data_IF_457301399756
#
_entry.id   IF_457301399756
#
_cell.length_a   1.000
_cell.length_b   1.000
_cell.length_c   1.000
_cell.angle_alpha   90.00
_cell.angle_beta   90.00
_cell.angle_gamma   90.00
#
_symmetry.space_group_name_H-M   'P 1'
#
loop_
_entity.id
_entity.type
_entity.pdbx_description
1 polymer ?
#
# COMPACT_ATOMS: atom_id res chain seq x y z
N UNK A 1 -45.59 -58.33 30.99
CA UNK A 1 -44.31 -58.65 29.85
C UNK A 1 -43.17 -58.16 29.75
N UNK A 2 -42.14 -58.54 30.39
CA UNK A 2 -41.05 -58.16 30.18
C UNK A 2 -40.50 -58.04 28.71
N UNK A 3 -39.93 -57.07 28.10
CA UNK A 3 -39.23 -56.27 27.42
C UNK A 3 -37.59 -56.07 27.61
N UNK A 4 -36.87 -56.96 27.25
CA UNK A 4 -35.11 -56.47 27.25
C UNK A 4 -35.09 -55.40 26.48
N UNK A 5 -33.99 -54.91 26.86
CA UNK A 5 -33.39 -53.62 25.59
C UNK A 5 -32.10 -54.96 25.02
N UNK A 6 -32.83 -54.20 23.34
CA UNK A 6 -31.81 -54.67 22.51
C UNK A 6 -30.58 -54.12 22.23
N UNK A 7 -29.28 -54.76 22.05
CA UNK A 7 -28.09 -53.81 21.85
C UNK A 7 -28.02 -53.13 20.37
N UNK A 8 -28.20 -51.93 21.03
CA UNK A 8 -27.57 -50.59 19.95
C UNK A 8 -26.21 -51.25 19.36
N UNK A 9 -26.23 -52.21 18.68
CA UNK A 9 -24.63 -51.89 17.69
C UNK A 9 -23.33 -51.28 18.01
N UNK A 10 -22.31 -51.56 17.87
CA UNK A 10 -21.48 -50.57 17.92
C UNK A 10 -20.66 -50.49 16.07
N UNK A 11 -22.00 -50.55 15.46
CA UNK A 11 -21.95 -50.14 14.39
C UNK A 11 -22.25 -48.32 14.47
N UNK A 12 -22.77 -47.79 15.14
CA UNK A 12 -22.99 -46.50 15.51
C UNK A 12 -22.40 -45.94 16.40
N UNK A 13 -21.61 -46.00 17.07
CA UNK A 13 -20.27 -45.58 17.15
C UNK A 13 -19.34 -45.49 16.40
N UNK A 14 -18.85 -46.39 15.62
CA UNK A 14 -18.13 -46.57 14.87
C UNK A 14 -18.18 -45.33 13.42
N UNK A 15 -19.39 -45.43 13.01
CA UNK A 15 -20.10 -44.20 12.25
C UNK A 15 -19.80 -42.77 12.62
N UNK A 16 -20.07 -42.52 13.96
CA UNK A 16 -19.90 -41.22 14.63
C UNK A 16 -18.61 -40.84 14.93
N UNK A 17 -17.37 -41.81 15.20
CA UNK A 17 -16.11 -41.82 15.17
C UNK A 17 -15.80 -41.23 14.02
N UNK A 18 -16.14 -42.10 12.76
CA UNK A 18 -15.55 -41.67 11.89
C UNK A 18 -16.52 -40.21 10.47
N UNK A 19 -17.58 -40.10 11.59
CA UNK A 19 -18.17 -38.87 11.37
C UNK A 19 -17.58 -37.48 12.09
N UNK A 20 -16.93 -37.61 13.18
CA UNK A 20 -16.12 -36.91 13.83
C UNK A 20 -14.81 -36.74 13.62
N UNK A 21 -13.95 -37.42 12.91
CA UNK A 21 -12.87 -37.86 12.07
C UNK A 21 -12.89 -36.94 10.89
N UNK A 22 -13.91 -37.27 10.23
CA UNK A 22 -14.24 -36.35 8.86
C UNK A 22 -14.21 -34.66 9.08
N UNK A 23 -14.80 -34.66 9.73
CA UNK A 23 -15.39 -33.33 10.67
C UNK A 23 -13.89 -32.67 10.86
N UNK A 24 -13.30 -33.61 12.04
CA UNK A 24 -11.60 -32.88 12.05
C UNK A 24 -10.50 -32.46 10.67
N UNK A 25 -10.71 -33.65 9.75
CA UNK A 25 -10.05 -33.42 8.44
C UNK A 25 -9.89 -32.28 7.60
N UNK A 26 -11.60 -32.09 7.76
CA UNK A 26 -12.09 -30.94 6.72
C UNK A 26 -11.41 -29.67 7.18
N UNK A 27 -11.30 -29.63 8.70
CA UNK A 27 -10.28 -28.52 9.59
C UNK A 27 -9.31 -28.28 8.75
N UNK A 28 -8.90 -28.37 7.32
CA UNK A 28 -7.86 -27.73 6.35
C UNK A 28 -7.79 -26.31 7.19
N UNK A 29 -7.21 -26.13 7.83
CA UNK A 29 -5.96 -25.02 7.98
C UNK A 29 -6.39 -23.68 7.25
N UNK A 30 -7.58 -23.39 7.28
CA UNK A 30 -7.81 -22.07 7.46
C UNK A 30 -7.31 -21.30 8.60
N UNK A 31 -5.96 -21.16 8.15
CA UNK A 31 -5.42 -19.55 9.44
C UNK A 31 -6.27 -18.72 9.11
N UNK A 32 -7.04 -18.12 9.91
CA UNK A 32 -7.62 -16.76 10.27
C UNK A 32 -6.43 -15.81 9.50
N UNK A 33 -6.33 -15.52 9.00
CA UNK A 33 -5.58 -13.78 8.74
C UNK A 33 -5.29 -13.41 10.24
N UNK A 34 -3.93 -13.20 10.44
CA UNK A 34 -3.78 -12.74 11.66
C UNK A 34 -4.16 -11.26 11.73
N UNK A 35 -5.31 -11.13 12.98
CA UNK A 35 -5.81 -9.51 12.35
C UNK A 35 -4.99 -8.69 12.62
N UNK A 36 -3.70 -8.53 12.72
CA UNK A 36 -2.17 -7.82 12.83
C UNK A 36 -1.90 -7.59 11.24
N UNK A 37 -2.10 -8.45 10.37
CA UNK A 37 -1.92 -9.07 8.84
C UNK A 37 -3.03 -8.19 8.15
N UNK A 38 -4.31 -8.47 8.52
CA UNK A 38 -5.29 -7.71 8.15
C UNK A 38 -5.45 -5.96 7.99
N UNK A 39 -5.60 -5.71 9.14
CA UNK A 39 -4.85 -4.12 9.31
C UNK A 39 -3.95 -3.64 8.68
N UNK A 40 -2.86 -4.62 9.08
CA UNK A 40 -1.26 -3.81 7.58
C UNK A 40 -1.83 -4.05 5.90
N UNK A 41 -2.75 -5.43 5.81
CA UNK A 41 -3.29 -5.38 4.58
C UNK A 41 -4.49 -4.47 4.33
N UNK A 42 -5.38 -4.02 4.60
CA UNK A 42 -6.17 -3.10 4.56
C UNK A 42 -5.62 -1.57 4.71
N UNK A 43 -4.78 -1.19 5.47
CA UNK A 43 -3.96 0.27 5.43
C UNK A 43 -3.04 0.16 3.93
N UNK A 44 -2.59 -1.13 3.48
CA UNK A 44 -2.04 -1.06 2.54
C UNK A 44 -3.09 -0.67 1.43
N UNK A 45 -4.09 -1.65 1.37
CA UNK A 45 -4.96 -1.58 0.38
C UNK A 45 -5.56 -0.03 -0.31
N UNK A 46 -5.73 0.67 1.26
CA UNK A 46 -6.61 2.28 1.02
C UNK A 46 -4.91 3.15 0.84
N UNK A 47 -3.81 2.49 1.09
CA UNK A 47 -2.81 4.11 0.32
C UNK A 47 -1.61 2.88 -0.05
N UNK A 48 -1.79 3.09 -1.57
CA UNK A 48 -1.01 2.11 -2.32
C UNK A 48 0.37 2.91 -2.62
N UNK A 49 0.29 4.49 -1.98
CA UNK A 49 1.61 4.53 -2.15
C UNK A 49 2.33 5.43 -0.83
N UNK A 50 1.64 4.03 0.11
CA UNK A 50 2.09 4.67 1.75
C UNK A 50 4.12 4.60 1.86
N UNK A 51 4.14 5.62 2.58
CA UNK A 51 5.25 6.47 2.54
C UNK A 51 6.37 5.53 3.21
N UNK A 52 7.36 5.18 2.94
CA UNK A 52 8.68 4.57 3.74
C UNK A 52 9.22 6.09 3.58
N UNK A 53 9.71 6.82 5.18
CA UNK A 53 10.13 8.20 4.88
C UNK A 53 11.83 7.40 5.34
N UNK A 54 12.49 7.75 3.91
CA UNK A 54 13.57 7.42 3.47
C UNK A 54 14.10 9.29 2.83
N UNK A 55 14.35 9.51 4.35
CA UNK A 55 15.68 10.60 4.61
C UNK A 55 16.68 9.88 4.71
N UNK A 56 17.65 9.95 3.62
CA UNK A 56 18.49 8.96 3.30
C UNK A 56 19.15 9.17 3.71
N UNK A 57 19.56 7.90 5.42
CA UNK A 57 20.59 8.15 6.75
C UNK A 57 22.07 8.41 5.89
N UNK A 58 22.72 9.27 6.35
CA UNK A 58 24.11 9.07 5.73
C UNK A 58 25.01 7.63 6.45
N UNK A 59 25.72 7.80 5.39
CA UNK A 59 26.63 6.06 5.90
C UNK A 59 27.24 5.82 6.71
N UNK A 60 27.85 6.86 7.51
CA UNK A 60 28.37 6.59 8.85
C UNK A 60 27.61 6.52 10.13
N UNK A 61 25.72 6.51 9.47
CA UNK A 61 25.00 6.12 10.71
C UNK A 61 24.56 4.83 10.44
N UNK A 62 24.30 4.10 9.34
CA UNK A 62 23.88 3.31 9.05
C UNK A 62 24.95 2.00 8.71
N UNK A 63 26.39 2.02 8.59
CA UNK A 63 27.66 1.04 8.80
C UNK A 63 27.63 1.24 10.28
N UNK A 64 27.50 0.49 10.98
CA UNK A 64 28.53 -0.07 12.67
C UNK A 64 30.05 -0.03 11.54
N UNK A 65 30.72 0.52 12.60
CA UNK A 65 32.06 0.00 13.04
C UNK A 65 32.19 -1.11 12.72
N UNK A 66 32.87 -2.13 12.19
CA UNK A 66 32.96 -3.48 11.80
C UNK A 66 34.34 -3.91 13.49
N UNK A 67 34.05 -5.00 13.71
CA UNK A 67 34.80 -5.37 14.97
C UNK A 67 36.23 -5.68 14.02
N UNK A 68 37.36 -5.32 14.56
CA UNK A 68 38.65 -5.29 13.89
C UNK A 68 38.47 -6.87 13.10
N UNK A 69 38.81 -6.95 12.20
CA UNK A 69 39.13 -8.44 11.50
C UNK A 69 40.21 -8.82 12.14
N UNK A 70 40.31 -10.30 11.46
CA UNK A 70 41.44 -11.30 11.82
C UNK A 70 42.54 -10.36 11.01
N UNK A 71 43.91 -9.93 11.53
CA UNK A 71 44.86 -8.82 10.78
C UNK A 71 45.62 -10.19 9.43
N UNK A 72 45.79 -11.29 9.97
CA UNK A 72 46.60 -12.49 9.18
C UNK A 72 45.76 -12.50 8.19
N UNK A 73 44.10 -12.90 8.14
CA UNK A 73 43.34 -13.36 7.11
C UNK A 73 42.95 -11.85 6.18
N UNK A 74 42.86 -10.78 6.93
CA UNK A 74 43.38 -9.30 6.01
C UNK A 74 43.88 -9.13 4.86
N UNK A 75 45.10 -9.63 5.57
CA UNK A 75 46.53 -9.44 4.74
C UNK A 75 46.27 -10.39 3.81
N UNK A 76 45.77 -11.35 4.23
CA UNK A 76 45.70 -12.83 2.62
C UNK A 76 44.59 -12.56 1.71
N UNK A 77 43.40 -12.16 2.18
CA UNK A 77 42.28 -11.93 1.14
C UNK A 77 42.54 -10.28 0.11
N UNK A 78 42.83 -9.18 1.47
CA UNK A 78 42.56 -7.55 1.06
C UNK A 78 44.09 -7.62 0.34
N UNK A 79 44.43 -7.43 -1.35
CA UNK A 79 45.57 -7.08 -1.85
C UNK A 79 45.62 -5.87 -2.10
N UNK A 80 47.14 -5.32 -2.63
CA UNK A 80 46.90 -4.03 -2.67
C UNK A 80 46.50 -3.48 -3.67
N UNK A 81 46.21 -4.33 -4.76
CA UNK A 81 45.50 -4.38 -6.47
C UNK A 81 44.14 -3.74 -5.94
N UNK A 82 43.14 -5.08 -5.00
CA UNK A 82 41.18 -4.58 -4.46
C UNK A 82 41.52 -3.36 -4.17
N UNK A 83 42.46 -2.73 -3.22
CA UNK A 83 42.22 -1.20 -2.97
C UNK A 83 42.54 -0.65 -3.76
N UNK A 84 43.20 -0.14 -4.62
CA UNK A 84 43.65 -0.12 -5.76
C UNK A 84 42.24 0.61 -6.75
N UNK A 85 41.54 -1.08 -6.58
CA UNK A 85 40.43 -1.37 -7.55
C UNK A 85 39.42 -0.59 -6.68
N UNK A 86 39.26 -0.46 -5.65
CA UNK A 86 37.92 0.27 -5.14
C UNK A 86 37.81 1.85 -4.62
N UNK A 87 39.43 2.28 -4.80
CA UNK A 87 39.86 3.49 -5.64
C UNK A 87 39.31 4.10 -6.04
N UNK A 88 39.41 3.33 -7.52
CA UNK A 88 39.26 3.76 -8.95
C UNK A 88 37.38 3.73 -9.21
N UNK A 89 36.66 2.76 -8.41
CA UNK A 89 35.79 2.57 -8.24
C UNK A 89 34.63 3.76 -7.44
N UNK A 90 35.02 4.33 -6.68
CA UNK A 90 34.98 5.38 -6.07
C UNK A 90 35.20 6.24 -6.64
N UNK A 91 36.25 7.01 -7.49
CA UNK A 91 36.71 7.49 -8.04
C UNK A 91 35.51 7.71 -9.25
N UNK A 92 34.88 7.19 -9.82
CA UNK A 92 34.16 6.73 -10.92
C UNK A 92 32.83 7.13 -10.88
N UNK A 93 32.53 6.90 -9.42
CA UNK A 93 30.90 7.21 -8.90
C UNK A 93 31.13 8.34 -8.66
N UNK A 94 31.78 8.67 -7.99
CA UNK A 94 32.05 10.45 -7.98
C UNK A 94 31.82 11.32 -9.08
N UNK A 95 32.71 10.85 -10.24
CA UNK A 95 32.50 11.53 -11.65
C UNK A 95 31.13 11.09 -11.92
N UNK A 96 30.13 10.28 -11.87
CA UNK A 96 28.98 9.56 -13.01
C UNK A 96 28.14 10.51 -11.57
N UNK A 97 28.14 10.69 -10.15
CA UNK A 97 27.30 11.23 -9.59
C UNK A 97 27.23 12.47 -9.93
N UNK A 98 28.42 13.57 -10.20
CA UNK A 98 28.45 14.47 -10.89
C UNK A 98 27.81 15.04 -12.00
N UNK A 99 28.07 13.95 -12.98
CA UNK A 99 27.33 13.94 -14.56
C UNK A 99 25.53 13.54 -14.15
N UNK A 100 25.23 12.93 -13.11
CA UNK A 100 23.65 12.89 -12.90
C UNK A 100 23.07 14.01 -12.26
N UNK A 101 23.58 14.96 -11.94
CA UNK A 101 23.00 16.43 -11.44
C UNK A 101 22.27 16.83 -12.07
N UNK A 102 20.33 16.36 -11.71
CA UNK A 102 19.56 16.91 -12.71
C UNK A 102 18.06 17.59 -12.10
N UNK A 103 18.40 16.84 -10.51
CA UNK A 103 17.22 17.74 -9.92
C UNK A 103 16.94 17.87 -8.19
N UNK A 104 18.14 17.13 -7.66
CA UNK A 104 18.06 17.39 -6.29
C UNK A 104 19.60 17.64 -6.04
N UNK A 105 20.02 18.85 -5.67
CA UNK A 105 20.97 19.25 -5.17
C UNK A 105 21.59 18.12 -3.85
N UNK A 106 20.56 18.25 -3.08
CA UNK A 106 20.91 17.58 -1.55
C UNK A 106 21.09 16.05 -1.47
N UNK A 107 20.33 15.07 -2.63
CA UNK A 107 21.40 13.98 -2.26
C UNK A 107 22.41 13.66 -3.29
N UNK A 108 22.72 14.93 -4.65
CA UNK A 108 24.03 14.71 -4.76
C UNK A 108 25.14 15.16 -3.85
N UNK A 109 24.91 16.31 -3.15
CA UNK A 109 25.94 16.18 -1.75
C UNK A 109 26.22 15.58 -0.92
N UNK A 110 24.57 14.61 -0.62
CA UNK A 110 24.89 13.10 0.38
C UNK A 110 25.64 12.38 -0.55
N UNK A 111 25.57 11.68 -1.40
CA UNK A 111 26.48 10.92 -2.14
C UNK A 111 27.62 11.05 -2.56
N UNK A 112 28.53 12.59 -2.30
CA UNK A 112 29.81 12.85 -2.86
C UNK A 112 29.96 13.03 -1.02
N UNK A 113 29.97 13.32 -0.17
CA UNK A 113 29.97 12.77 1.23
C UNK A 113 30.15 11.55 1.38
N UNK A 114 29.38 11.22 1.34
CA UNK A 114 29.46 9.31 1.80
C UNK A 114 30.85 8.85 0.86
N UNK A 115 30.97 9.18 -0.58
CA UNK A 115 31.95 8.87 -0.96
C UNK A 115 32.93 9.15 -0.88
N UNK A 116 33.58 10.38 -0.35
CA UNK A 116 34.50 11.07 0.33
C UNK A 116 34.81 9.94 1.88
N UNK A 117 33.65 9.90 2.54
CA UNK A 117 33.92 9.18 3.58
C UNK A 117 34.41 7.44 3.25
N UNK A 118 34.30 6.84 2.33
CA UNK A 118 34.82 5.68 2.16
C UNK A 118 36.28 5.90 1.30
N UNK A 119 36.79 7.45 0.86
CA UNK A 119 37.96 7.53 0.54
C UNK A 119 38.44 7.40 1.55
N UNK A 120 38.27 8.31 2.89
CA UNK A 120 38.95 8.45 4.09
C UNK A 120 39.49 7.13 4.62
N UNK A 121 38.15 5.93 4.90
CA UNK A 121 38.71 4.76 5.40
C UNK A 121 39.29 4.10 4.47
N UNK A 122 39.62 4.48 3.32
CA UNK A 122 40.54 3.70 2.81
C UNK A 122 42.20 3.85 2.81
N UNK A 123 42.28 5.28 3.23
CA UNK A 123 43.02 6.11 3.97
C UNK A 123 43.83 5.68 5.12
N UNK A 124 43.05 5.62 6.12
CA UNK A 124 43.30 5.41 7.28
C UNK A 124 43.59 3.85 7.67
N UNK A 125 42.91 3.03 7.44
CA UNK A 125 43.36 1.61 7.41
C UNK A 125 42.89 0.51 6.15
N UNK A 126 44.08 -0.27 6.00
CA UNK A 126 43.34 -1.32 5.30
C UNK A 126 42.53 -2.21 5.98
N UNK A 127 42.33 -2.01 7.11
CA UNK A 127 41.40 -2.68 7.78
C UNK A 127 40.15 -2.50 7.27
N UNK A 128 39.71 -1.04 7.31
CA UNK A 128 38.44 -0.81 6.93
C UNK A 128 37.78 -0.69 5.54
N UNK A 129 38.40 -1.88 4.70
CA UNK A 129 38.13 -2.23 3.36
C UNK A 129 36.49 -2.67 3.20
N UNK A 130 35.86 -3.14 4.41
CA UNK A 130 34.89 -3.80 4.12
C UNK A 130 33.67 -2.58 4.35
N UNK A 131 34.18 -1.59 5.00
CA UNK A 131 33.51 -0.46 5.11
C UNK A 131 33.45 0.22 4.23
N UNK A 132 34.43 1.03 3.59
CA UNK A 132 34.76 1.47 2.60
C UNK A 132 33.19 0.91 1.31
N UNK A 133 33.76 -0.46 1.13
CA UNK A 133 33.23 -1.17 0.01
C UNK A 133 31.80 -1.34 0.57
N UNK A 134 31.11 -1.17 1.71
CA UNK A 134 29.83 -1.16 1.73
C UNK A 134 29.25 0.19 1.43
N UNK A 135 30.11 1.13 1.60
CA UNK A 135 29.56 2.80 1.35
C UNK A 135 29.54 3.14 0.04
N UNK A 136 30.64 2.29 -0.91
CA UNK A 136 30.47 2.39 -2.22
C UNK A 136 29.27 1.48 -3.04
N UNK A 137 28.69 0.43 -2.33
CA UNK A 137 27.72 -0.41 -2.65
C UNK A 137 26.34 0.03 -2.26
N UNK A 138 26.91 0.98 -1.65
CA UNK A 138 25.16 1.42 -0.78
C UNK A 138 24.75 2.70 -1.61
N UNK A 139 25.67 3.71 -2.19
CA UNK A 139 25.67 4.52 -3.15
C UNK A 139 25.20 4.68 -4.24
N UNK A 140 25.93 3.38 -5.00
CA UNK A 140 25.94 2.95 -6.11
C UNK A 140 24.41 2.38 -6.38
N UNK A 141 23.94 1.38 -5.61
CA UNK A 141 22.38 0.68 -5.53
C UNK A 141 21.50 1.98 -5.65
N UNK A 142 21.44 3.35 -4.77
CA UNK A 142 20.94 4.63 -4.81
C UNK A 142 20.72 4.85 -6.20
N UNK A 143 21.62 5.34 -6.45
CA UNK A 143 22.26 6.25 -7.95
C UNK A 143 21.55 5.25 -8.96
N UNK A 144 21.65 4.11 -9.20
CA UNK A 144 21.06 2.99 -9.93
C UNK A 144 19.23 2.94 -9.82
N UNK A 145 18.84 2.88 -8.10
CA UNK A 145 17.51 3.09 -8.34
C UNK A 145 16.79 4.48 -8.86
N UNK A 146 17.84 5.40 -8.61
CA UNK A 146 17.25 6.94 -8.88
C UNK A 146 17.47 7.01 -10.48
N UNK A 147 18.09 6.63 -10.93
CA UNK A 147 18.60 6.49 -12.41
C UNK A 147 17.36 5.54 -13.04
N UNK A 148 16.53 4.71 -12.58
CA UNK A 148 16.04 3.64 -13.06
C UNK A 148 14.11 4.14 -13.05
N UNK A 149 13.87 5.07 -12.00
CA UNK A 149 12.88 5.47 -11.68
C UNK A 149 12.88 7.06 -12.47
N UNK A 150 14.12 7.64 -12.72
CA UNK A 150 13.80 8.40 -14.03
C UNK A 150 13.71 8.29 -15.11
N UNK A 151 13.90 7.10 -15.81
CA UNK A 151 13.88 6.48 -16.94
C UNK A 151 12.71 6.17 -16.62
N UNK A 152 11.87 5.51 -15.67
CA UNK A 152 10.71 5.28 -16.10
C UNK A 152 9.83 6.36 -15.73
N UNK A 153 9.82 7.54 -15.09
CA UNK A 153 8.94 8.69 -15.40
C UNK A 153 8.58 9.26 -16.69
N UNK A 154 10.24 9.21 -17.31
CA UNK A 154 9.85 9.66 -18.30
C UNK A 154 8.99 8.69 -19.33
N UNK A 155 9.11 7.25 -19.17
CA UNK A 155 8.57 7.16 -20.02
C UNK A 155 7.20 6.90 -20.16
N UNK A 156 6.30 6.86 -18.73
CA UNK A 156 5.36 6.37 -18.21
C UNK A 156 4.48 8.04 -18.12
N UNK A 157 5.58 8.97 -17.71
CA UNK A 157 4.03 10.03 -17.38
C UNK A 157 3.86 10.72 -18.26
N UNK A 158 3.78 10.94 -19.32
CA UNK A 158 3.52 11.20 -20.92
C UNK A 158 1.94 10.45 -20.96
N UNK A 159 2.02 8.99 -21.15
CA UNK A 159 0.86 8.66 -21.53
C UNK A 159 -0.24 7.95 -20.22
N UNK A 160 0.20 8.60 -19.37
CA UNK A 160 -0.39 8.39 -18.28
C UNK A 160 -1.64 9.59 -17.78
N UNK A 161 -0.78 10.93 -18.00
CA UNK A 161 -1.25 12.02 -18.11
C UNK A 161 -2.06 12.75 -19.46
N UNK A 162 -1.81 11.93 -20.73
CA UNK A 162 -2.75 12.04 -21.78
C UNK A 162 -4.29 10.63 -21.42
N UNK A 163 -3.76 9.43 -20.61
CA UNK A 163 -5.16 8.69 -20.63
C UNK A 163 -5.86 9.31 -19.43
N UNK A 164 -5.58 10.30 -18.54
CA UNK A 164 -6.26 11.00 -17.42
C UNK A 164 -7.05 12.43 -18.14
N UNK A 165 -6.01 13.17 -19.13
CA UNK A 165 -6.81 14.12 -19.87
C UNK A 165 -8.11 13.08 -21.15
N UNK A 166 -7.70 12.35 -21.76
CA UNK A 166 -8.81 11.57 -22.59
C UNK A 166 -10.04 11.32 -21.80
N UNK A 167 -9.83 10.88 -20.43
CA UNK A 167 -10.87 10.19 -19.61
C UNK A 167 -11.59 11.93 -19.15
N UNK A 168 -11.04 13.45 -18.58
CA UNK A 168 -11.32 14.51 -17.96
C UNK A 168 -12.47 14.93 -19.44
N UNK A 169 -11.67 14.83 -20.55
CA UNK A 169 -12.72 15.24 -21.95
C UNK A 169 -14.06 14.05 -21.71
N UNK A 170 -13.42 12.91 -22.03
CA UNK A 170 -14.67 12.14 -21.66
C UNK A 170 -15.58 12.27 -20.93
N UNK A 171 -15.49 12.78 -19.52
CA UNK A 171 -16.22 13.39 -18.79
C UNK A 171 -17.07 14.19 -18.82
N UNK A 172 -16.57 15.10 -19.17
CA UNK A 172 -16.84 16.56 -19.49
C UNK A 172 -18.02 16.53 -20.36
N UNK A 173 -17.60 15.66 -21.92
CA UNK A 173 -18.41 15.64 -23.01
C UNK A 173 -19.56 14.55 -22.30
N UNK A 174 -19.75 13.95 -21.70
CA UNK A 174 -20.50 13.19 -21.14
C UNK A 174 -21.63 13.69 -20.06
N UNK A 175 -21.14 14.88 -19.39
CA UNK A 175 -22.07 15.83 -18.72
C UNK A 175 -22.49 16.69 -19.96
N UNK A 176 -22.00 17.56 -20.95
CA UNK A 176 -22.34 18.54 -21.76
C UNK A 176 -23.48 17.30 -22.36
N UNK A 177 -23.14 16.57 -22.62
CA UNK A 177 -24.43 15.97 -23.70
C UNK A 177 -25.24 14.97 -22.48
N UNK A 178 -25.51 15.38 -21.50
CA UNK A 178 -26.89 14.60 -20.42
C UNK A 178 -27.84 14.40 -21.19
N UNK A 179 -28.39 14.76 -21.50
CA UNK A 179 -29.66 14.68 -22.21
C UNK A 179 -29.57 13.40 -23.26
N UNK A 180 -28.40 13.31 -24.20
CA UNK A 180 -28.42 12.78 -25.11
C UNK A 180 -27.87 11.19 -24.60
N UNK A 181 -26.95 10.91 -23.68
CA UNK A 181 -26.30 9.97 -22.80
C UNK A 181 -27.20 9.48 -21.82
N UNK A 182 -28.86 10.05 -21.57
CA UNK A 182 -30.15 9.50 -20.85
C UNK A 182 -30.63 8.98 -21.24
N UNK A 183 -30.88 9.70 -22.39
CA UNK A 183 -31.84 9.05 -23.48
C UNK A 183 -31.46 7.50 -23.65
N UNK A 184 -30.04 6.89 -23.82
CA UNK A 184 -29.67 5.73 -24.32
C UNK A 184 -30.39 4.88 -23.29
N UNK A 185 -30.54 5.36 -22.03
CA UNK A 185 -30.67 4.35 -20.69
C UNK A 185 -32.07 4.19 -20.79
N UNK A 186 -31.94 2.86 -20.48
CA UNK A 186 -33.84 2.16 -20.73
C UNK A 186 -34.58 2.75 -19.80
N UNK A 187 -35.76 2.73 -19.90
CA UNK A 187 -36.72 3.78 -18.85
C UNK A 187 -37.33 3.11 -17.77
N UNK A 188 -37.06 1.22 -18.36
CA UNK A 188 -36.90 0.33 -16.87
C UNK A 188 -35.78 0.39 -15.68
N UNK A 189 -34.84 1.17 -16.26
CA UNK A 189 -33.78 1.79 -14.89
C UNK A 189 -33.25 3.20 -14.64
N UNK A 190 -34.96 3.44 -14.21
CA UNK A 190 -35.27 5.42 -13.88
C UNK A 190 -33.70 5.47 -12.86
N UNK A 191 -33.71 4.70 -11.78
CA UNK A 191 -32.57 5.10 -10.60
C UNK A 191 -30.98 4.98 -11.37
N UNK A 192 -30.52 4.64 -12.71
CA UNK A 192 -29.87 4.75 -13.63
C UNK A 192 -29.66 5.78 -13.97
N UNK A 193 -30.87 6.60 -14.35
CA UNK A 193 -30.18 8.40 -15.05
C UNK A 193 -30.33 9.25 -14.24
N UNK A 194 -31.08 8.75 -13.17
CA UNK A 194 -30.54 9.71 -11.69
C UNK A 194 -29.27 9.89 -11.35
N UNK A 195 -28.67 8.86 -10.92
CA UNK A 195 -27.57 8.30 -10.70
C UNK A 195 -26.13 8.95 -11.32
N UNK A 196 -26.45 8.92 -12.87
CA UNK A 196 -26.07 9.25 -13.53
C UNK A 196 -24.45 10.82 -13.72
N UNK A 197 -25.38 11.58 -13.35
CA UNK A 197 -24.92 12.85 -12.92
C UNK A 197 -23.85 12.47 -11.64
N UNK A 198 -24.17 12.02 -10.47
CA UNK A 198 -23.08 11.50 -9.51
C UNK A 198 -21.97 10.91 -9.57
N UNK A 199 -22.94 9.78 -10.47
CA UNK A 199 -21.17 8.78 -10.93
C UNK A 199 -20.65 9.48 -11.83
N UNK A 200 -20.82 10.34 -12.71
CA UNK A 200 -19.85 11.23 -13.88
C UNK A 200 -19.16 12.50 -12.52
N UNK A 201 -19.49 13.35 -11.48
CA UNK A 201 -18.98 14.16 -10.48
C UNK A 201 -18.08 13.12 -9.46
N UNK A 202 -18.25 11.78 -9.34
CA UNK A 202 -17.27 11.02 -8.69
C UNK A 202 -15.99 10.84 -9.73
N UNK A 203 -16.18 10.42 -10.90
CA UNK A 203 -15.52 10.14 -11.98
C UNK A 203 -14.37 11.33 -11.89
N UNK A 204 -14.71 13.00 -12.06
CA UNK A 204 -14.58 13.84 -12.01
C UNK A 204 -13.73 13.95 -10.85
N UNK A 205 -13.72 13.56 -9.73
CA UNK A 205 -13.21 14.01 -8.32
C UNK A 205 -11.96 13.03 -8.39
N UNK A 206 -12.04 11.95 -8.54
CA UNK A 206 -10.80 10.76 -9.19
C UNK A 206 -10.23 11.39 -9.93
N UNK A 207 -10.78 11.74 -11.34
CA UNK A 207 -9.43 12.23 -12.27
C UNK A 207 -8.23 13.46 -11.74
N UNK A 208 -8.94 14.20 -10.63
CA UNK A 208 -8.38 15.27 -9.67
C UNK A 208 -7.43 14.66 -9.15
N UNK A 209 -7.91 13.69 -8.09
CA UNK A 209 -7.06 12.64 -7.63
C UNK A 209 -5.66 12.11 -8.20
N UNK A 210 -6.20 11.43 -9.16
CA UNK A 210 -4.75 10.42 -9.85
C UNK A 210 -3.78 11.60 -10.75
N UNK A 211 -4.33 13.34 -10.92
CA UNK A 211 -3.20 13.79 -11.54
C UNK A 211 -2.44 14.39 -10.84
N UNK A 212 -3.19 15.24 -9.55
CA UNK A 212 -2.71 15.01 -8.11
C UNK A 212 -1.28 13.73 -7.86
N UNK A 213 -2.11 12.45 -7.72
CA UNK A 213 -0.69 11.42 -7.04
C UNK A 213 0.03 11.44 -8.46
N UNK A 214 0.02 11.92 -9.85
CA UNK A 214 1.06 11.75 -10.88
C UNK A 214 1.98 12.81 -10.58
N UNK A 215 1.78 14.10 -10.34
CA UNK A 215 2.20 15.65 -10.04
C UNK A 215 3.16 15.03 -8.40
N UNK A 216 2.95 14.91 -7.68
CA UNK A 216 3.34 14.32 -6.53
C UNK A 216 4.59 13.44 -6.80
N UNK A 217 4.02 12.15 -7.33
CA UNK A 217 5.05 11.00 -7.35
C UNK A 217 5.94 11.44 -8.54
N UNK A 218 5.98 12.15 -9.64
CA UNK A 218 6.81 12.15 -10.69
C UNK A 218 7.57 13.64 -10.47
N UNK A 219 7.29 14.65 -9.83
CA UNK A 219 7.81 15.63 -9.40
C UNK A 219 8.25 16.17 -8.21
N UNK A 220 7.39 15.92 -7.30
CA UNK A 220 7.96 16.77 -5.75
C UNK A 220 8.31 15.00 -5.25
N UNK A 221 7.73 14.02 -5.45
CA UNK A 221 8.94 13.08 -4.53
C UNK A 221 9.65 12.21 -5.23
N UNK A 222 9.35 12.27 -6.96
CA UNK A 222 10.14 11.27 -7.85
C UNK A 222 10.28 9.98 -7.14
N UNK A 223 9.29 9.39 -6.84
CA UNK A 223 9.29 8.20 -6.54
C UNK A 223 8.67 7.14 -7.21
N UNK A 224 8.53 7.42 -8.20
CA UNK A 224 7.27 6.66 -9.45
C UNK A 224 7.84 5.16 -9.98
N UNK A 225 6.98 4.47 -9.26
CA UNK A 225 7.03 2.85 -9.21
C UNK A 225 6.06 2.46 -10.39
N UNK A 226 6.41 1.91 -11.46
CA UNK A 226 5.46 0.92 -12.71
C UNK A 226 4.52 0.14 -11.90
N UNK A 227 4.51 -0.65 -11.07
CA UNK A 227 3.96 -1.54 -10.51
C UNK A 227 2.49 -1.17 -10.18
N UNK A 228 2.67 0.50 -9.63
CA UNK A 228 1.09 1.05 -9.09
C UNK A 228 0.63 1.92 -10.36
N UNK A 229 0.72 1.73 -12.20
CA UNK A 229 0.29 2.13 -13.48
C UNK A 229 -1.54 1.10 -12.62
N UNK A 230 -1.41 0.61 -12.33
CA UNK A 230 -2.74 -0.05 -12.62
C UNK A 230 -3.93 0.44 -11.94
N UNK A 231 -3.42 1.18 -10.65
CA UNK A 231 -4.13 2.10 -9.78
C UNK A 231 -4.08 3.40 -10.23
N UNK A 232 -3.62 3.97 -11.01
CA UNK A 232 -3.94 4.82 -12.23
C UNK A 232 -4.91 4.66 -13.19
N UNK A 233 -5.07 3.21 -13.05
CA UNK A 233 -5.67 3.03 -14.59
C UNK A 233 -7.31 3.12 -14.37
N UNK A 234 -7.09 2.49 -12.98
CA UNK A 234 -8.76 1.99 -12.20
C UNK A 234 -9.39 3.27 -11.71
N UNK A 235 -8.94 4.19 -11.24
CA UNK A 235 -9.25 5.40 -10.19
C UNK A 235 -10.16 5.92 -10.54
N UNK A 236 -10.09 6.57 -12.26
CA UNK A 236 -12.04 6.67 -12.60
C UNK A 236 -12.98 6.19 -12.39
N UNK A 237 -13.00 4.72 -12.33
CA UNK A 237 -13.92 3.57 -12.36
C UNK A 237 -14.01 4.05 -10.36
N UNK A 238 -13.21 3.41 -10.39
CA UNK A 238 -13.44 3.47 -8.59
C UNK A 238 -14.28 4.82 -8.07
N UNK A 239 -13.93 6.10 -8.76
CA UNK A 239 -14.27 7.49 -8.56
C UNK A 239 -16.12 7.30 -8.75
N UNK A 240 -16.29 6.94 -10.09
CA UNK A 240 -18.11 6.29 -10.56
C UNK A 240 -18.36 5.92 -9.25
N UNK A 241 -17.92 4.42 -9.26
CA UNK A 241 -18.71 3.65 -8.17
C UNK A 241 -18.82 4.64 -6.80
N UNK A 242 -17.92 5.10 -6.18
CA UNK A 242 -18.23 6.18 -5.29
C UNK A 242 -19.07 7.13 -5.19
N UNK A 243 -19.09 7.69 -6.23
CA UNK A 243 -20.19 8.46 -6.73
C UNK A 243 -21.65 8.01 -6.92
N UNK A 244 -21.84 6.76 -7.28
CA UNK A 244 -23.23 6.06 -7.49
C UNK A 244 -23.47 5.58 -5.35
N UNK A 245 -22.10 4.99 -4.70
CA UNK A 245 -22.47 5.24 -3.50
C UNK A 245 -22.87 5.85 -2.84
N UNK A 246 -22.54 7.55 -2.98
CA UNK A 246 -22.82 8.65 -2.50
C UNK A 246 -24.44 8.67 -2.80
N UNK A 247 -24.81 8.79 -4.02
CA UNK A 247 -26.23 8.73 -4.52
C UNK A 247 -26.84 8.09 -4.24
N UNK A 248 -26.81 6.74 -3.79
CA UNK A 248 -27.52 5.54 -3.13
C UNK A 248 -27.88 5.91 -1.50
N UNK A 249 -26.62 6.62 -0.54
CA UNK A 249 -26.73 6.45 0.31
C UNK A 249 -28.01 8.24 0.48
N UNK A 250 -27.83 9.14 -0.22
CA UNK A 250 -28.99 10.22 -0.19
C UNK A 250 -30.37 9.79 -0.65
N UNK A 251 -30.29 8.83 -1.44
CA UNK A 251 -31.95 8.24 -1.75
C UNK A 251 -32.09 7.58 -0.58
N UNK A 252 -31.53 6.94 0.23
CA UNK A 252 -31.65 6.19 1.08
C UNK A 252 -32.11 6.85 2.51
N UNK A 253 -31.26 7.86 2.82
CA UNK A 253 -31.30 9.02 3.79
C UNK A 253 -32.55 9.85 3.53
N UNK A 254 -33.07 10.28 2.33
CA UNK A 254 -33.97 11.21 2.09
C UNK A 254 -35.27 10.15 2.13
N UNK A 255 -35.70 8.88 1.49
CA UNK A 255 -37.05 7.84 1.79
C UNK A 255 -36.99 7.38 3.40
N UNK A 256 -35.76 8.11 4.10
CA UNK A 256 -35.73 7.30 5.47
C UNK A 256 -36.01 8.45 6.73
N UNK A 257 -35.67 9.57 6.38
CA UNK A 257 -35.76 11.24 7.26
C UNK A 257 -36.94 11.89 6.21
N UNK A 258 -37.06 11.94 5.53
CA UNK A 258 -38.33 12.67 4.56
C UNK A 258 -39.34 12.09 4.04
N UNK A 259 -40.41 12.43 5.15
CA UNK A 259 -42.13 12.09 5.10
C UNK A 259 -42.21 13.67 5.49
N UNK A 260 -41.56 14.78 5.74
CA UNK A 260 -41.75 15.82 5.64
C UNK A 260 -41.01 17.01 4.72
N UNK A 261 -39.99 16.84 3.79
CA UNK A 261 -39.27 17.85 2.83
C UNK A 261 -39.77 18.24 1.53
N UNK A 262 -40.58 17.05 1.56
CA UNK A 262 -40.88 16.99 -0.30
C UNK A 262 -41.93 18.10 -0.39
N UNK A 263 -41.93 18.97 0.20
CA UNK A 263 -43.24 20.49 0.35
C UNK A 263 -41.99 21.50 -0.77
N UNK A 264 -41.05 21.80 -0.94
CA UNK A 264 -40.01 22.98 -1.26
C UNK A 264 -40.00 22.83 -2.83
N UNK A 265 -40.62 23.45 -3.89
CA UNK A 265 -39.36 23.02 -4.98
C UNK A 265 -38.19 23.76 -5.35
N UNK A 266 -37.97 24.89 -4.98
CA UNK A 266 -36.98 25.65 -4.64
C UNK A 266 -35.76 24.97 -3.65
N UNK A 267 -36.16 23.86 -3.01
CA UNK A 267 -34.91 23.05 -2.36
C UNK A 267 -34.48 21.73 -3.64
N UNK A 268 -35.11 21.41 -4.42
CA UNK A 268 -34.21 20.70 -5.50
C UNK A 268 -33.27 20.70 -6.34
N UNK A 269 -33.15 21.86 -6.59
CA UNK A 269 -31.81 22.03 -7.51
C UNK A 269 -30.60 22.47 -6.14
N UNK A 270 -30.92 22.88 -5.23
CA UNK A 270 -29.85 22.80 -4.06
C UNK A 270 -29.54 21.55 -3.40
N UNK A 271 -30.32 20.80 -3.54
CA UNK A 271 -30.40 19.47 -3.16
C UNK A 271 -29.23 17.93 -3.83
N UNK A 272 -29.66 18.93 -5.00
CA UNK A 272 -29.23 17.75 -6.31
C UNK A 272 -27.37 18.49 -6.44
N UNK A 273 -27.05 19.60 -6.37
CA UNK A 273 -25.84 20.08 -6.30
C UNK A 273 -24.89 19.91 -5.39
N UNK A 274 -25.79 19.51 -3.97
CA UNK A 274 -24.71 19.53 -2.85
C UNK A 274 -24.79 17.58 -3.03
N UNK A 275 -25.57 16.87 -3.79
CA UNK A 275 -25.02 15.40 -3.85
C UNK A 275 -24.04 15.13 -4.69
N UNK A 276 -23.88 16.05 -6.21
CA UNK A 276 -22.51 16.05 -7.44
C UNK A 276 -21.49 16.82 -6.25
N UNK A 277 -21.43 17.71 -5.52
CA UNK A 277 -20.23 17.85 -5.16
C UNK A 277 -19.84 16.90 -3.88
N UNK A 278 -20.53 16.32 -3.20
CA UNK A 278 -20.41 15.85 -2.33
C UNK A 278 -19.92 14.10 -3.08
N UNK A 279 -20.18 14.06 -4.09
CA UNK A 279 -20.00 12.57 -5.10
C UNK A 279 -18.46 12.98 -5.24
N UNK A 280 -18.26 14.68 -5.86
CA UNK A 280 -17.05 14.88 -6.39
C UNK A 280 -15.81 14.71 -4.87
N UNK A 281 -16.27 15.28 -4.25
CA UNK A 281 -15.05 15.09 -3.11
C UNK A 281 -15.26 13.87 -2.71
N UNK A 282 -15.72 13.00 -2.67
CA UNK A 282 -15.58 11.45 -2.31
C UNK A 282 -14.89 10.59 -2.87
N UNK A 283 -15.15 11.17 -4.36
CA UNK A 283 -14.08 10.33 -5.77
C UNK A 283 -12.44 10.74 -5.69
N UNK A 284 -12.53 12.31 -5.11
CA UNK A 284 -11.44 13.00 -4.93
C UNK A 284 -10.70 12.26 -3.51
N UNK A 285 -11.46 12.01 -2.48
CA UNK A 285 -10.81 11.66 -1.35
C UNK A 285 -10.87 10.14 -1.05
N UNK A 286 -10.44 9.27 -2.00
CA UNK A 286 -11.03 8.15 -2.12
C UNK A 286 -10.44 7.47 -1.20
N UNK A 287 -9.13 7.43 -0.54
CA UNK A 287 -8.42 6.53 0.45
C UNK A 287 -8.89 6.89 1.53
N UNK A 288 -9.24 8.22 2.11
CA UNK A 288 -10.34 8.56 3.52
C UNK A 288 -11.93 8.30 3.28
N UNK A 289 -12.06 8.30 2.32
CA UNK A 289 -13.47 7.40 1.96
C UNK A 289 -12.99 5.52 2.57
N UNK A 290 -12.73 4.85 1.75
CA UNK A 290 -12.44 3.45 1.94
C UNK A 290 -11.96 4.09 3.57
N UNK A 291 -11.15 4.20 4.23
CA UNK A 291 -10.81 3.81 5.52
C UNK A 291 -12.18 4.38 6.06
N UNK A 292 -12.62 5.10 6.15
CA UNK A 292 -14.20 5.50 6.91
C UNK A 292 -15.25 4.31 6.71
N UNK A 293 -15.22 3.52 5.23
CA UNK A 293 -16.17 2.82 5.06
C UNK A 293 -15.71 1.22 5.67
N UNK A 294 -14.35 0.89 5.92
CA UNK A 294 -13.87 0.33 6.85
C UNK A 294 -14.37 0.29 8.23
N UNK A 295 -14.08 1.38 8.73
CA UNK A 295 -14.52 1.81 10.13
C UNK A 295 -15.79 1.56 10.64
N UNK A 296 -16.41 1.87 9.61
CA UNK A 296 -17.75 1.71 9.88
C UNK A 296 -18.39 0.02 9.58
N UNK A 297 -17.91 -0.54 8.32
CA UNK A 297 -18.26 -1.73 8.63
C UNK A 297 -17.30 -2.71 9.66
N UNK A 298 -16.40 -2.53 10.29
CA UNK A 298 -15.66 -2.87 11.56
C UNK A 298 -16.62 -2.40 12.65
N UNK A 299 -17.11 -1.72 12.92
CA UNK A 299 -18.47 -1.41 14.01
C UNK A 299 -19.64 -1.73 13.92
N UNK A 300 -19.80 -2.47 12.63
CA UNK A 300 -21.54 -3.42 12.51
C UNK A 300 -20.90 -4.89 12.46
N UNK A 301 -19.49 -4.92 12.94
CA UNK A 301 -19.00 -6.36 12.74
C UNK A 301 -19.10 -6.55 14.29
N UNK A 302 -19.40 -7.48 15.61
CA UNK A 302 -19.60 -7.60 16.20
C UNK A 302 -18.08 -8.45 17.09
N UNK A 303 -17.35 -8.02 17.27
CA UNK A 303 -15.94 -8.14 17.13
C UNK A 303 -15.88 -9.58 18.35
N UNK A 304 -15.50 -11.03 17.66
CA UNK A 304 -15.00 -12.43 18.66
C UNK A 304 -14.21 -12.09 18.79
N UNK A 305 -13.99 -11.62 20.39
CA UNK A 305 -12.80 -11.14 21.20
C UNK A 305 -12.35 -13.14 20.78
N UNK A 306 -11.24 -12.74 20.29
CA UNK A 306 -10.75 -14.34 20.88
C UNK A 306 -10.05 -14.81 22.32
N UNK A 307 -10.64 -15.33 23.35
CA UNK A 307 -10.26 -16.27 24.40
C UNK A 307 -8.87 -16.10 24.26
N UNK A 308 -8.28 -15.10 24.74
CA UNK A 308 -6.45 -15.24 25.41
C UNK A 308 -6.72 -16.09 26.26
N UNK A 309 -5.43 -17.32 26.48
CA UNK A 309 -5.10 -18.28 27.33
C UNK A 309 -3.70 -16.51 27.99
N UNK A 310 -4.35 -16.34 29.48
CA UNK A 310 -3.43 -15.76 30.00
C UNK A 310 -1.79 -16.36 29.94
N UNK A 311 -1.26 -15.05 29.25
CA UNK A 311 0.37 -15.73 29.27
C UNK A 311 0.77 -15.49 31.06
N UNK A 312 0.19 -16.25 31.71
CA UNK A 312 0.71 -16.34 33.33
C UNK A 312 1.27 -17.66 33.40
N UNK A 313 2.37 -18.37 33.45
CA UNK A 313 2.80 -19.27 33.37
C UNK A 313 3.67 -19.94 32.52
N UNK A 314 4.70 -19.36 31.97
CA UNK A 314 5.85 -20.01 31.99
C UNK A 314 6.47 -20.37 33.04
N UNK A 315 6.39 -21.50 33.56
CA UNK A 315 7.17 -22.33 34.14
C UNK A 315 8.72 -22.15 34.46
N UNK A 316 9.52 -21.55 35.29
CA UNK A 316 11.01 -21.86 35.11
C UNK A 316 11.93 -23.14 34.97
N UNK A 317 12.91 -22.75 34.43
CA UNK A 317 13.63 -24.28 34.41
C UNK A 317 14.00 -24.58 34.93
N UNK A 318 13.53 -26.03 34.86
CA UNK A 318 13.83 -27.39 35.87
C UNK A 318 14.78 -27.13 36.33
N UNK A 319 15.53 -26.87 37.62
CA UNK A 319 16.68 -27.55 38.69
C UNK A 319 17.04 -28.92 38.41
N UNK A 320 18.34 -29.33 37.76
CA UNK A 320 19.01 -30.30 37.93
C UNK A 320 19.01 -30.85 39.43
N UNK A 321 18.81 -31.74 39.57
CA UNK A 321 18.88 -32.53 41.18
C UNK A 321 20.32 -32.98 41.78
N UNK A 322 20.54 -31.46 42.57
CA UNK A 322 22.07 -31.64 43.36
C UNK A 322 21.20 -33.17 44.26
N UNK A 323 22.69 -33.78 43.61
CA UNK A 323 23.33 -35.18 44.21
C UNK A 323 24.06 -34.51 46.05
N UNK A 324 23.86 -34.83 47.27
CA UNK A 324 24.56 -34.73 48.67
C UNK A 324 23.49 -35.71 49.48
N UNK A 325 24.56 -36.23 50.55
CA UNK A 325 25.64 -36.87 50.37
C UNK A 325 25.52 -38.20 50.60
#
# INVERSE_FOLDING_TARGET
>A
MSVSPEPLSAESENNAARAAVSAADVQRVMIAPNPIIEDVRLSRLSEPFAILPFSRLPASQVIAPSKPGNPELQRRYIKEKDLTELWAKITELQERVVNSVRADRTNTDAYQRDLLYARTLLLEADANFEEAYQVYYMVKADLEREMRVAADIRRYRLPLVVYHLVWLIATVLAIGLDDRFRALIPESVSIMKLAWLPILSGVFGALFNGLMAIHEHTTVRRDFDPTHVTWYLINPIIGGMLGLVVFILFVVSASTFTANLITRPESELQSSLVIWLLAFIVGWQQNIVIQLLNRFLKSLTPNQTPNRPSAGQLTSPTELPQRQP
#
